data_IF_624589589317
#
_entry.id   IF_624589589317
#
_cell.length_a   1.000
_cell.length_b   1.000
_cell.length_c   1.000
_cell.angle_alpha   90.00
_cell.angle_beta   90.00
_cell.angle_gamma   90.00
#
_symmetry.space_group_name_H-M   'P 1'
#
loop_
_entity.id
_entity.type
_entity.pdbx_description
1 polymer ?
#
# COMPACT_ATOMS: atom_id res chain seq x y z
N UNK A 1 -13.47 -13.41 26.33
CA UNK A 1 -12.07 -12.88 25.72
C UNK A 1 -12.26 -12.50 24.46
N UNK A 2 -12.53 -11.20 24.29
CA UNK A 2 -12.51 -10.31 22.72
C UNK A 2 -11.53 -10.88 21.95
N UNK A 3 -11.80 -11.77 20.75
CA UNK A 3 -10.85 -12.38 20.29
C UNK A 3 -10.37 -10.83 19.37
N UNK A 4 -8.88 -10.59 19.35
CA UNK A 4 -8.06 -10.04 18.89
C UNK A 4 -8.39 -9.86 17.42
N UNK A 5 -8.35 -8.73 16.64
CA UNK A 5 -8.69 -8.54 15.40
C UNK A 5 -7.63 -9.09 14.74
N UNK A 6 -7.03 -9.52 13.49
CA UNK A 6 -6.36 -10.12 12.89
C UNK A 6 -6.00 -8.95 11.65
N UNK A 7 -4.55 -8.93 11.54
CA UNK A 7 -3.74 -7.56 10.91
C UNK A 7 -3.62 -8.09 9.71
N UNK A 8 -4.27 -7.25 8.65
CA UNK A 8 -3.62 -7.49 6.94
C UNK A 8 -3.41 -6.60 6.52
N UNK A 9 -1.74 -6.46 6.20
CA UNK A 9 -0.74 -5.87 5.02
C UNK A 9 -1.42 -5.65 3.66
N UNK A 10 -1.63 -4.79 3.23
CA UNK A 10 -2.02 -4.73 2.23
C UNK A 10 -0.61 -3.88 1.38
N UNK A 11 -0.23 -5.12 0.16
CA UNK A 11 0.53 -4.98 -1.09
C UNK A 11 0.32 -4.64 -2.13
N UNK A 12 0.60 -3.26 -2.81
CA UNK A 12 0.26 -3.41 -4.42
C UNK A 12 0.90 -2.54 -4.69
N UNK A 13 0.88 -2.09 -6.20
CA UNK A 13 1.47 -0.96 -7.21
C UNK A 13 1.14 0.39 -6.57
N UNK A 14 1.12 1.40 -6.52
CA UNK A 14 1.13 2.38 -5.72
C UNK A 14 0.11 3.56 -7.30
N UNK A 15 -0.09 3.23 -8.35
CA UNK A 15 -1.17 2.85 -9.10
C UNK A 15 -2.52 2.65 -8.34
N UNK A 16 -2.59 1.51 -7.71
CA UNK A 16 -3.75 1.14 -7.26
C UNK A 16 -4.10 1.45 -5.81
N UNK A 17 -3.73 2.61 -5.29
CA UNK A 17 -4.12 2.66 -3.51
C UNK A 17 -5.01 3.49 -3.66
N UNK A 18 -6.42 3.96 -4.49
CA UNK A 18 -7.57 4.04 -4.66
C UNK A 18 -8.32 2.86 -4.40
N UNK A 19 -7.89 2.05 -5.40
CA UNK A 19 -8.36 0.38 -4.81
C UNK A 19 -8.26 -0.31 -3.82
N UNK A 20 -6.85 -0.13 -2.90
CA UNK A 20 -6.51 -0.53 -1.51
C UNK A 20 -7.09 -0.10 -0.67
N UNK A 21 -7.80 1.53 -1.24
CA UNK A 21 -8.55 1.84 0.54
C UNK A 21 -10.30 1.35 0.09
N UNK A 22 -10.36 0.92 -1.32
CA UNK A 22 -11.56 0.31 -1.16
C UNK A 22 -11.51 -1.20 -0.70
N UNK A 23 -10.94 -1.96 -0.89
CA UNK A 23 -10.40 -3.03 -0.12
C UNK A 23 -10.21 -2.64 1.29
N UNK A 24 -9.57 -2.18 1.99
CA UNK A 24 -9.55 -1.81 3.33
C UNK A 24 -10.61 -1.87 4.12
N UNK A 25 -11.33 -1.03 3.22
CA UNK A 25 -12.81 -0.81 3.62
C UNK A 25 -14.02 -1.75 4.04
N UNK A 26 -13.46 -2.64 3.26
CA UNK A 26 -13.90 -3.93 2.76
C UNK A 26 -13.68 -4.89 4.07
N UNK A 27 -12.41 -5.08 3.66
CA UNK A 27 -11.93 -6.16 5.29
C UNK A 27 -12.31 -5.41 6.76
N UNK A 28 -12.26 -3.89 6.81
CA UNK A 28 -12.28 -3.40 7.91
C UNK A 28 -14.09 -3.89 8.26
N UNK A 29 -15.18 -4.00 7.25
CA UNK A 29 -16.29 -4.65 7.61
C UNK A 29 -16.74 -5.90 8.24
N UNK A 30 -15.44 -6.86 7.58
CA UNK A 30 -15.54 -8.11 7.70
C UNK A 30 -14.69 -8.43 9.16
N UNK A 31 -14.29 -7.22 9.65
CA UNK A 31 -13.78 -7.55 11.29
C UNK A 31 -12.26 -7.18 11.13
N UNK A 32 -11.35 -7.46 10.06
CA UNK A 32 -9.79 -7.03 10.21
C UNK A 32 -9.67 -5.94 10.69
N UNK A 33 -8.20 -5.48 10.91
CA UNK A 33 -7.62 -4.40 10.56
C UNK A 33 -6.21 -4.39 9.71
N UNK A 34 -6.36 -3.42 9.33
CA UNK A 34 -5.64 -3.05 7.78
C UNK A 34 -4.30 -2.37 7.85
N UNK A 35 -3.26 -2.94 7.19
CA UNK A 35 -2.12 -1.81 6.96
C UNK A 35 -1.62 -1.10 6.12
N UNK A 36 -1.99 -0.22 5.41
CA UNK A 36 -1.71 0.24 3.76
C UNK A 36 -0.44 1.10 3.78
N UNK A 37 0.51 1.14 2.70
CA UNK A 37 1.70 2.56 2.99
C UNK A 37 1.56 3.46 2.71
N UNK A 38 2.20 4.22 3.96
CA UNK A 38 2.10 5.75 4.01
C UNK A 38 1.68 6.42 2.87
N UNK A 39 2.04 6.03 2.00
CA UNK A 39 1.44 7.13 0.73
C UNK A 39 0.26 6.72 0.32
N UNK A 40 -0.07 5.38 0.83
CA UNK A 40 -1.60 5.66 0.26
C UNK A 40 -2.44 6.15 1.30
N UNK A 41 -2.19 6.22 3.01
CA UNK A 41 -3.05 7.28 3.57
C UNK A 41 -2.88 9.03 3.76
N UNK A 42 -1.75 9.00 2.40
CA UNK A 42 -1.82 10.80 2.65
C UNK A 42 -2.60 11.05 1.36
N UNK A 43 -2.77 9.81 0.23
CA UNK A 43 -3.53 10.06 -1.11
C UNK A 43 -4.61 9.75 -0.12
N UNK A 44 -5.27 9.33 0.47
CA UNK A 44 -6.77 9.49 1.14
C UNK A 44 -6.90 10.72 1.47
N UNK A 45 -6.01 11.03 2.42
CA UNK A 45 -6.37 12.24 3.09
C UNK A 45 -6.23 13.68 2.22
N UNK A 46 -5.20 13.20 0.92
CA UNK A 46 -5.35 14.98 0.29
C UNK A 46 -6.37 14.63 -0.60
N UNK A 47 -6.69 13.27 -1.31
CA UNK A 47 -7.66 13.36 -2.18
C UNK A 47 -7.02 13.03 -3.99
N UNK A 48 -5.68 13.08 -3.50
CA UNK A 48 -4.56 12.90 -4.51
C UNK A 48 -4.17 12.11 -4.83
N UNK A 49 -4.39 10.89 -6.26
CA UNK A 49 -4.51 9.78 -6.40
C UNK A 49 -3.20 9.81 -7.23
N UNK A 50 -2.38 10.93 -7.82
CA UNK A 50 -1.75 11.46 -9.29
C UNK A 50 -0.40 10.40 -8.44
N UNK A 51 -0.18 9.54 -8.94
CA UNK A 51 1.22 8.96 -8.45
C UNK A 51 2.45 9.81 -8.84
N UNK A 52 2.92 10.43 -9.85
CA UNK A 52 3.76 10.92 -10.43
C UNK A 52 4.23 12.06 -9.50
N UNK A 53 3.17 12.59 -8.44
CA UNK A 53 3.19 13.73 -7.16
C UNK A 53 4.11 12.91 -6.11
N UNK A 54 3.84 11.97 -6.16
CA UNK A 54 4.75 10.96 -4.80
C UNK A 54 6.20 10.24 -5.34
N UNK A 55 6.19 9.90 -5.84
CA UNK A 55 7.46 9.12 -6.67
C UNK A 55 8.27 10.17 -7.29
N UNK A 56 9.01 10.73 -6.19
CA UNK A 56 10.01 12.28 -6.59
C UNK A 56 10.96 11.96 -6.90
N UNK A 57 11.87 10.23 -6.88
CA UNK A 57 12.96 9.65 -6.87
C UNK A 57 13.48 10.14 -8.12
N UNK A 58 12.70 9.71 -9.18
CA UNK A 58 13.05 10.50 -10.69
C UNK A 58 13.22 11.20 -11.20
N UNK A 59 12.88 12.73 -10.41
CA UNK A 59 13.00 13.75 -11.12
C UNK A 59 14.19 14.41 -9.90
N UNK A 60 13.79 13.98 -8.60
CA UNK A 60 15.02 14.85 -7.58
C UNK A 60 16.11 14.07 -7.26
N UNK A 61 16.61 12.94 -7.51
CA UNK A 61 17.07 11.43 -7.14
C UNK A 61 17.28 11.53 -5.46
N UNK A 62 15.67 11.31 -5.21
CA UNK A 62 15.48 11.09 -3.84
C UNK A 62 15.38 9.76 -3.41
N UNK A 63 16.09 8.80 -3.95
CA UNK A 63 16.36 7.12 -3.24
C UNK A 63 16.11 6.96 -1.88
N UNK A 64 16.58 7.80 -1.22
CA UNK A 64 16.49 7.83 0.54
C UNK A 64 15.19 8.04 1.09
N UNK A 65 13.99 8.51 0.13
CA UNK A 65 12.88 8.84 0.72
C UNK A 65 12.42 7.33 0.18
N UNK A 66 12.42 7.41 -1.26
CA UNK A 66 11.80 5.98 -1.64
C UNK A 66 12.40 5.01 -0.36
N UNK A 67 13.50 4.47 -0.30
CA UNK A 67 14.25 3.82 0.91
C UNK A 67 13.67 3.54 2.29
N UNK A 68 13.26 4.67 2.32
CA UNK A 68 12.69 5.01 4.13
C UNK A 68 10.78 4.31 3.95
N UNK A 69 9.89 4.84 3.09
CA UNK A 69 9.00 4.59 2.73
C UNK A 69 8.68 2.99 2.49
N UNK A 70 9.66 2.38 2.01
CA UNK A 70 9.26 1.16 1.72
C UNK A 70 9.96 0.26 2.80
N UNK A 71 10.86 0.93 4.04
CA UNK A 71 11.58 0.46 5.23
C UNK A 71 9.84 0.09 5.64
N UNK A 72 9.56 1.54 6.11
CA UNK A 72 8.19 1.71 7.22
C UNK A 72 7.10 1.18 6.53
N UNK A 73 7.13 0.61 5.58
CA UNK A 73 5.86 -0.43 4.91
C UNK A 73 6.33 -1.86 5.34
N UNK A 74 7.40 -2.28 5.19
CA UNK A 74 7.73 -3.73 5.49
C UNK A 74 8.05 -3.75 6.94
N UNK A 75 8.16 -2.47 7.92
CA UNK A 75 7.83 -2.70 9.08
C UNK A 75 6.21 -3.25 9.58
N UNK A 76 5.46 -2.92 8.34
CA UNK A 76 4.02 -3.09 8.76
C UNK A 76 3.46 -4.34 8.67
N UNK A 77 4.15 -4.79 7.30
CA UNK A 77 4.26 -6.23 6.88
C UNK A 77 4.58 -7.56 7.86
N UNK A 78 5.95 -6.64 8.70
CA UNK A 78 6.19 -7.45 9.52
C UNK A 78 5.28 -8.21 10.89
N UNK A 79 5.17 -7.18 11.02
CA UNK A 79 3.84 -6.17 12.52
C UNK A 79 2.08 -7.03 12.01
N UNK A 80 2.18 -7.80 10.87
CA UNK A 80 0.93 -8.09 10.55
C UNK A 80 0.77 -9.77 10.89
N UNK A 81 -0.82 -10.31 10.68
CA UNK A 81 -1.03 -11.74 10.68
C UNK A 81 -1.03 -11.97 8.84
N UNK A 82 -0.89 -11.24 8.38
CA UNK A 82 -1.39 -12.18 7.07
C UNK A 82 -1.10 -10.60 5.98
N UNK A 83 -0.41 -11.01 4.67
CA UNK A 83 -0.28 -10.21 3.54
C UNK A 83 -0.80 -10.40 2.69
N UNK A 84 -1.99 -9.18 2.34
CA UNK A 84 -2.53 -9.11 0.57
C UNK A 84 -1.76 -8.51 -0.20
N UNK A 85 -1.54 -9.24 -1.37
CA UNK A 85 -0.70 -8.90 -2.36
C UNK A 85 -2.05 -8.70 -3.46
N UNK A 86 -2.29 -6.94 -3.82
CA UNK A 86 -3.57 -6.71 -4.70
C UNK A 86 -2.54 -6.76 -6.33
N UNK A 87 -2.90 -7.10 -7.02
CA UNK A 87 -2.12 -7.81 -8.32
C UNK A 87 -2.89 -7.13 -9.98
N UNK A 88 -3.34 -5.95 -9.61
CA UNK A 88 -4.25 -5.80 -10.71
C UNK A 88 -3.04 -5.46 -12.05
N UNK A 89 -3.83 -5.37 -13.16
CA UNK A 89 -3.59 -5.59 -14.46
C UNK A 89 -2.51 -4.21 -14.66
N UNK A 90 -1.45 -4.13 -15.37
CA UNK A 90 -0.81 -2.99 -15.76
C UNK A 90 0.12 -3.06 -16.50
N UNK A 91 0.14 -2.03 -17.47
CA UNK A 91 0.88 -2.08 -18.77
C UNK A 91 0.64 -3.11 -19.87
N UNK A 92 -0.32 -4.07 -19.50
CA UNK A 92 -1.19 -5.24 -20.70
C UNK A 92 -0.44 -6.18 -19.87
N UNK A 93 0.58 -6.48 -18.47
CA UNK A 93 0.82 -7.48 -17.79
C UNK A 93 -0.37 -7.81 -16.86
N UNK A 94 -0.83 -8.87 -16.64
CA UNK A 94 -2.30 -9.46 -16.09
C UNK A 94 -1.05 -10.01 -14.99
N UNK A 95 -1.96 -9.57 -13.85
CA UNK A 95 -1.48 -10.13 -12.41
C UNK A 95 0.09 -9.48 -12.12
N UNK A 96 0.10 -8.21 -12.40
CA UNK A 96 1.72 -7.20 -12.36
C UNK A 96 2.01 -7.20 -10.53
N UNK A 97 3.20 -8.25 -10.60
CA UNK A 97 3.67 -7.80 -9.28
C UNK A 97 5.40 -6.73 -9.60
N UNK A 98 4.71 -5.41 -9.12
CA UNK A 98 5.87 -4.54 -9.25
C UNK A 98 7.02 -4.57 -8.65
N UNK A 99 8.33 -4.09 -8.67
CA UNK A 99 9.10 -3.91 -7.31
C UNK A 99 8.18 -2.56 -6.05
N UNK A 100 9.01 -3.50 -5.15
CA UNK A 100 8.75 -3.18 -4.24
C UNK A 100 8.67 -1.08 -3.78
N UNK A 101 7.72 -0.64 -4.40
CA UNK A 101 7.34 1.11 -4.42
C UNK A 101 7.28 1.55 -3.46
N UNK A 102 6.72 1.49 -2.24
CA UNK A 102 6.83 2.08 -1.03
C UNK A 102 6.60 0.99 0.59
#
# INVERSE_FOLDING_TARGET
MLKSKKIIAICSSAAFYKQDIEIMESLKKLGFQVKLPYTAMIMKRTGNYDVNHYKTWFKNNNYSKKAMLMRRHFDKIVNSDAVLIVNFAKNKEAGYIGGFSF
#
